data_IF_484550532524
#
_entry.id   IF_484550532524
#
_cell.length_a   1.000
_cell.length_b   1.000
_cell.length_c   1.000
_cell.angle_alpha   90.00
_cell.angle_beta   90.00
_cell.angle_gamma   90.00
#
_symmetry.space_group_name_H-M   'P 1'
#
loop_
_entity.id
_entity.type
_entity.pdbx_description
1 polymer ?
#
# COMPACT_ATOMS: atom_id res chain seq x y z
N UNK A 1 11.70 3.83 -17.20
CA UNK A 1 11.12 4.72 -17.70
C UNK A 1 11.02 6.18 -17.06
N UNK A 2 11.13 7.42 -17.78
CA UNK A 2 11.29 8.52 -16.18
C UNK A 2 9.68 8.70 -15.89
N UNK A 3 9.17 9.23 -14.56
CA UNK A 3 7.75 9.30 -14.40
C UNK A 3 8.03 10.99 -14.18
N UNK A 4 7.80 11.84 -14.99
CA UNK A 4 8.23 13.37 -15.17
C UNK A 4 7.23 13.66 -13.74
N UNK A 5 5.95 13.39 -13.98
CA UNK A 5 4.94 13.58 -13.28
C UNK A 5 5.59 13.76 -11.34
N UNK A 6 6.41 12.70 -11.60
CA UNK A 6 7.11 12.72 -9.33
C UNK A 6 7.41 14.16 -9.57
N UNK A 7 8.30 14.23 -10.32
CA UNK A 7 8.95 15.78 -10.17
C UNK A 7 8.11 17.27 -10.30
N UNK A 8 6.93 16.72 -11.18
CA UNK A 8 6.02 17.87 -10.99
C UNK A 8 5.29 17.93 -9.83
N UNK A 9 5.29 16.55 -9.49
CA UNK A 9 4.41 16.76 -7.64
C UNK A 9 5.47 17.44 -7.05
N UNK A 10 6.55 17.47 -6.86
CA UNK A 10 7.37 18.36 -6.06
C UNK A 10 7.51 20.06 -5.80
N UNK A 11 7.77 20.03 -7.24
CA UNK A 11 7.86 21.41 -7.65
C UNK A 11 6.17 22.12 -7.69
N UNK A 12 5.06 21.48 -7.34
CA UNK A 12 4.14 22.19 -7.49
C UNK A 12 3.26 22.17 -6.04
N UNK A 13 4.00 21.54 -5.23
CA UNK A 13 3.59 21.75 -3.77
C UNK A 13 4.44 21.90 -2.90
N UNK A 14 6.00 21.79 -3.27
CA UNK A 14 7.11 22.54 -2.40
C UNK A 14 7.12 23.26 -2.58
N UNK A 15 7.70 24.30 -0.92
CA UNK A 15 8.07 25.81 -1.39
C UNK A 15 10.00 25.35 -1.31
N UNK A 16 10.11 26.35 -1.96
CA UNK A 16 11.55 26.60 -2.41
C UNK A 16 12.76 25.87 -0.90
N UNK A 17 12.32 26.13 -0.28
CA UNK A 17 13.30 25.86 1.04
C UNK A 17 13.11 24.35 1.24
N UNK A 18 11.69 23.68 1.54
CA UNK A 18 11.64 22.56 1.46
C UNK A 18 12.30 21.42 0.40
N UNK A 19 11.81 22.23 -0.91
CA UNK A 19 12.49 21.30 -1.62
C UNK A 19 13.84 21.44 -1.97
N UNK A 20 14.72 22.25 -1.60
CA UNK A 20 16.40 22.73 -1.31
C UNK A 20 17.03 21.61 -0.39
N UNK A 21 15.89 21.80 1.10
CA UNK A 21 16.63 20.70 1.85
C UNK A 21 16.04 19.09 1.32
N UNK A 22 14.94 18.88 1.06
CA UNK A 22 14.76 17.36 0.74
C UNK A 22 15.84 16.85 -0.55
N UNK A 23 16.31 18.15 -1.77
CA UNK A 23 17.26 17.47 -2.56
C UNK A 23 18.94 17.90 -2.00
N UNK A 24 19.11 18.25 -0.69
CA UNK A 24 19.94 17.82 0.34
C UNK A 24 20.18 16.31 0.87
N UNK A 25 19.30 16.27 1.01
CA UNK A 25 18.75 14.29 2.09
C UNK A 25 18.89 13.73 1.19
N UNK A 26 18.35 14.03 -0.01
CA UNK A 26 18.44 13.05 -1.47
C UNK A 26 20.18 12.80 -1.30
N UNK A 27 20.94 13.98 -1.80
CA UNK A 27 22.14 14.14 -2.70
C UNK A 27 23.34 13.10 -1.32
N UNK A 28 22.87 13.25 0.16
CA UNK A 28 23.66 12.70 0.83
C UNK A 28 23.52 11.17 1.10
N UNK A 29 22.32 10.62 0.28
CA UNK A 29 22.05 8.79 0.76
C UNK A 29 20.82 8.94 1.80
N UNK A 30 20.23 9.72 2.55
CA UNK A 30 19.35 9.55 3.81
C UNK A 30 18.14 9.13 3.16
N UNK A 31 18.08 9.10 2.02
CA UNK A 31 16.36 8.15 1.83
C UNK A 31 17.10 6.78 1.29
N UNK A 32 16.86 6.07 1.79
CA UNK A 32 16.70 4.83 1.55
C UNK A 32 15.59 3.79 1.63
N UNK A 33 15.73 3.10 0.42
CA UNK A 33 13.89 2.10 -0.23
C UNK A 33 14.15 1.02 0.63
N UNK A 34 12.92 1.06 1.26
CA UNK A 34 12.53 0.13 2.30
C UNK A 34 11.77 -1.42 1.99
N UNK A 35 10.77 -0.60 1.28
CA UNK A 35 9.45 -1.83 0.19
C UNK A 35 9.15 -1.01 -1.19
N UNK A 36 8.87 -1.86 -2.19
CA UNK A 36 8.67 -1.11 -3.37
C UNK A 36 7.59 -2.52 -4.02
N UNK A 37 6.64 -2.06 -4.26
CA UNK A 37 6.01 -2.87 -5.47
C UNK A 37 5.33 -2.16 -6.65
N UNK A 38 5.24 -2.98 -7.75
CA UNK A 38 5.16 -2.28 -9.00
C UNK A 38 3.95 -2.74 -9.38
N UNK A 39 3.15 -3.54 -8.83
CA UNK A 39 1.72 -4.19 -9.34
C UNK A 39 0.93 -3.05 -9.02
N UNK A 40 1.15 -2.91 -7.32
CA UNK A 40 0.40 -1.89 -6.61
C UNK A 40 0.90 -0.20 -6.87
N UNK A 41 1.58 0.50 -7.61
CA UNK A 41 2.83 1.48 -7.41
C UNK A 41 2.97 2.32 -6.07
N UNK A 42 3.20 0.80 -5.14
CA UNK A 42 3.70 1.36 -4.05
C UNK A 42 5.18 1.78 -3.71
N UNK A 43 5.78 2.37 -2.83
CA UNK A 43 7.08 2.69 -2.39
C UNK A 43 7.30 2.74 -0.74
N UNK A 44 8.29 2.40 0.29
CA UNK A 44 8.30 3.18 1.27
C UNK A 44 9.68 3.17 1.74
N UNK A 45 9.63 4.53 1.94
CA UNK A 45 11.32 4.79 2.51
C UNK A 45 11.54 5.27 3.88
N UNK A 46 12.91 5.13 4.46
CA UNK A 46 13.30 5.04 5.41
C UNK A 46 14.29 6.07 5.26
N UNK A 47 13.72 7.42 5.49
CA UNK A 47 14.58 9.01 5.46
C UNK A 47 15.17 9.38 6.47
N UNK A 48 16.41 9.49 6.85
CA UNK A 48 17.42 10.30 7.84
C UNK A 48 17.00 11.81 7.93
N UNK A 49 16.53 12.55 9.20
CA UNK A 49 16.62 13.78 9.08
C UNK A 49 17.76 14.59 9.05
N UNK A 50 17.81 15.46 8.11
CA UNK A 50 18.99 16.36 8.19
C UNK A 50 19.35 17.69 8.86
N UNK A 51 18.65 17.59 10.37
CA UNK A 51 19.18 18.28 11.38
C UNK A 51 19.08 17.28 12.76
N UNK A 52 18.29 16.25 12.94
CA UNK A 52 17.72 15.15 13.73
C UNK A 52 18.73 14.04 13.39
N UNK A 53 19.23 13.16 14.16
CA UNK A 53 19.62 11.60 14.51
C UNK A 53 18.09 10.80 14.23
N UNK A 54 17.48 11.39 13.83
CA UNK A 54 15.89 10.67 13.54
C UNK A 54 15.68 10.25 12.08
N UNK A 55 14.79 9.13 12.02
CA UNK A 55 14.01 8.28 10.84
C UNK A 55 12.51 8.30 10.73
N UNK A 56 12.47 8.90 9.48
CA UNK A 56 11.12 8.90 9.21
C UNK A 56 10.74 8.05 8.57
N UNK A 57 9.73 7.78 8.11
CA UNK A 57 9.01 6.44 7.25
C UNK A 57 7.80 7.52 6.23
N UNK A 58 8.38 7.42 5.10
CA UNK A 58 7.75 8.05 3.91
C UNK A 58 7.24 6.62 3.00
N UNK A 59 5.59 6.56 3.07
CA UNK A 59 4.89 6.31 2.10
C UNK A 59 4.42 7.10 0.83
N UNK A 60 4.93 6.40 -0.38
CA UNK A 60 4.49 6.48 -1.95
C UNK A 60 3.45 6.01 -2.69
N UNK A 61 2.31 6.22 -3.04
CA UNK A 61 1.28 5.54 -3.45
C UNK A 61 0.66 5.82 -4.72
N UNK A 62 0.56 4.72 -5.46
CA UNK A 62 0.10 4.98 -6.73
C UNK A 62 0.85 6.01 -7.46
N UNK A 63 2.54 5.62 -7.69
CA UNK A 63 3.27 6.12 -7.98
C UNK A 63 3.31 6.60 -9.23
N UNK A 64 2.79 5.58 -10.31
CA UNK A 64 2.28 5.23 -11.44
C UNK A 64 1.23 6.81 -12.22
N UNK A 65 0.57 6.70 -11.41
CA UNK A 65 -0.55 7.55 -11.81
C UNK A 65 -0.59 9.25 -11.16
N UNK A 66 -0.55 9.60 -11.97
CA UNK A 66 -0.54 11.28 -11.60
C UNK A 66 -1.52 11.91 -10.85
N UNK A 67 -2.57 11.41 -10.98
CA UNK A 67 -3.68 12.04 -10.62
C UNK A 67 -4.39 11.37 -9.24
N UNK A 68 -3.11 10.25 -8.99
CA UNK A 68 -3.82 9.30 -7.71
C UNK A 68 -2.81 8.85 -6.59
N UNK A 69 -1.11 9.33 -7.53
CA UNK A 69 -0.04 9.58 -6.22
C UNK A 69 -0.66 10.46 -5.18
N UNK A 70 -0.07 9.78 -3.99
CA UNK A 70 -0.13 10.27 -2.53
C UNK A 70 1.05 10.14 -2.05
N UNK A 71 1.15 10.94 -1.08
CA UNK A 71 2.41 10.79 0.15
C UNK A 71 2.03 11.45 1.44
N UNK A 72 2.92 10.46 2.20
CA UNK A 72 2.59 10.34 3.74
C UNK A 72 4.18 10.10 4.63
N UNK A 73 3.84 11.06 5.07
CA UNK A 73 5.46 11.41 5.93
C UNK A 73 5.25 10.81 7.22
N UNK A 74 5.92 10.28 8.41
CA UNK A 74 5.42 10.35 10.15
C UNK A 74 6.23 11.35 10.69
N UNK A 75 6.68 12.08 9.64
CA UNK A 75 7.25 13.23 10.55
C UNK A 75 6.05 14.28 11.00
N UNK A 76 6.53 15.36 12.12
CA UNK A 76 5.72 15.95 12.63
C UNK A 76 5.51 17.35 12.18
N UNK A 77 5.98 17.39 11.08
CA UNK A 77 5.48 18.47 10.19
C UNK A 77 5.19 18.39 9.27
N UNK A 78 4.40 17.02 9.02
CA UNK A 78 3.37 16.45 7.57
C UNK A 78 2.30 17.72 7.80
N UNK A 79 1.99 19.14 8.30
CA UNK A 79 0.97 19.54 8.39
C UNK A 79 0.84 20.56 7.13
N UNK A 80 0.28 19.85 6.08
CA UNK A 80 0.02 20.67 4.61
C UNK A 80 0.59 20.08 3.22
N UNK A 81 1.50 20.74 2.42
CA UNK A 81 1.60 19.72 1.65
C UNK A 81 2.76 19.02 1.45
N UNK A 82 3.45 19.24 0.87
CA UNK A 82 5.18 18.33 0.77
C UNK A 82 5.87 18.77 1.77
N UNK A 83 6.63 17.92 2.52
CA UNK A 83 7.47 17.76 3.74
C UNK A 83 8.98 17.45 2.88
N UNK A 84 10.32 17.88 3.34
CA UNK A 84 11.50 17.46 2.90
C UNK A 84 11.69 16.49 2.71
N UNK A 85 11.48 14.92 3.67
CA UNK A 85 11.69 13.80 3.68
C UNK A 85 10.71 13.25 2.85
N UNK A 86 9.51 13.94 2.26
CA UNK A 86 8.44 12.74 1.09
C UNK A 86 9.33 13.77 -0.60
N UNK A 87 9.89 14.89 -0.43
CA UNK A 87 11.05 15.38 -1.57
C UNK A 87 12.40 14.41 -1.76
N UNK A 88 12.95 14.06 -0.43
CA UNK A 88 13.75 13.35 -0.53
C UNK A 88 13.64 11.66 -1.29
N UNK A 89 12.29 11.06 -0.48
CA UNK A 89 11.73 10.18 -1.14
C UNK A 89 11.56 10.30 -2.33
N UNK A 90 10.90 11.02 -2.99
CA UNK A 90 10.29 11.24 -4.68
C UNK A 90 11.34 11.25 -5.28
N UNK A 91 12.80 11.87 -5.03
CA UNK A 91 13.88 12.09 -5.98
C UNK A 91 14.46 10.87 -5.66
N UNK A 92 14.47 10.03 -4.77
CA UNK A 92 15.20 8.64 -4.52
C UNK A 92 14.37 7.63 -5.46
N UNK A 93 12.96 7.82 -5.37
CA UNK A 93 12.27 7.26 -6.43
C UNK A 93 12.47 7.08 -7.49
N UNK A 94 12.39 8.31 -8.28
CA UNK A 94 12.73 9.34 -9.41
C UNK A 94 13.93 8.34 -10.19
N UNK A 95 15.37 8.88 -8.77
CA UNK A 95 16.48 7.75 -8.94
C UNK A 95 16.60 6.88 -9.93
N UNK A 96 15.88 6.05 -8.93
CA UNK A 96 15.63 4.16 -9.13
C UNK A 96 15.39 3.54 -9.94
N UNK A 97 14.04 4.43 -10.45
CA UNK A 97 13.39 3.91 -11.95
C UNK A 97 14.26 4.41 -13.11
N UNK A 98 14.84 5.45 -12.93
CA UNK A 98 15.54 5.88 -14.11
C UNK A 98 16.76 4.87 -14.71
N UNK A 99 17.07 4.48 -13.09
CA UNK A 99 18.48 3.75 -13.39
C UNK A 99 17.97 1.92 -13.71
N UNK A 100 17.21 1.97 -13.46
CA UNK A 100 16.13 0.48 -13.76
C UNK A 100 16.25 -0.45 -12.72
N UNK A 101 16.93 0.15 -11.34
CA UNK A 101 17.30 -0.44 -10.21
C UNK A 101 16.04 -0.87 -9.12
N UNK A 102 15.07 -0.63 -9.43
CA UNK A 102 13.90 -1.23 -8.80
C UNK A 102 13.42 -2.75 -9.21
N UNK A 103 14.36 -3.18 -8.92
CA UNK A 103 13.69 -4.66 -8.51
C UNK A 103 12.53 -4.96 -7.84
N UNK A 104 11.10 -5.58 -8.10
CA UNK A 104 10.19 -5.72 -7.38
C UNK A 104 10.92 -6.96 -6.56
N UNK A 105 11.06 -6.83 -5.26
CA UNK A 105 11.83 -7.50 -4.52
C UNK A 105 10.82 -9.06 -4.16
N UNK A 106 9.97 -9.17 -5.33
CA UNK A 106 9.62 -10.18 -5.46
C UNK A 106 8.83 -10.55 -6.66
N UNK A 107 9.45 -10.87 -7.45
CA UNK A 107 9.19 -11.25 -9.02
C UNK A 107 8.26 -12.19 -9.28
N UNK A 108 7.41 -12.19 -8.38
CA UNK A 108 6.21 -13.21 -7.85
C UNK A 108 4.74 -13.20 -8.30
N UNK A 109 4.52 -12.07 -8.89
CA UNK A 109 3.18 -11.88 -8.96
C UNK A 109 2.33 -12.30 -9.91
N UNK A 110 2.64 -13.97 -10.48
CA UNK A 110 2.18 -14.44 -11.30
C UNK A 110 0.47 -14.81 -11.05
N UNK A 111 -0.15 -14.43 -9.84
CA UNK A 111 -1.46 -15.15 -9.45
C UNK A 111 -1.52 -13.72 -9.33
N UNK A 112 -2.12 -12.76 -10.16
CA UNK A 112 -3.54 -11.56 -9.82
C UNK A 112 -4.39 -12.19 -10.31
N UNK A 113 -5.34 -11.79 -9.75
CA UNK A 113 -6.83 -11.91 -9.36
C UNK A 113 -7.90 -10.49 -9.32
N UNK A 114 -8.50 -10.50 -9.55
CA UNK A 114 -9.59 -9.37 -9.40
C UNK A 114 -11.36 -9.96 -9.17
N UNK A 115 -11.29 -9.76 -7.97
CA UNK A 115 -12.69 -10.66 -7.44
C UNK A 115 -13.53 -9.32 -7.44
N UNK A 116 -14.23 -9.42 -8.43
CA UNK A 116 -15.28 -8.57 -8.91
C UNK A 116 -16.92 -8.77 -8.29
N UNK A 117 -16.94 -10.28 -7.68
CA UNK A 117 -17.99 -10.68 -7.49
C UNK A 117 -18.07 -10.28 -5.86
N UNK A 118 -17.75 -9.46 -5.18
CA UNK A 118 -17.28 -9.24 -3.67
C UNK A 118 -16.83 -8.14 -3.34
N UNK A 119 -18.00 -7.42 -2.71
CA UNK A 119 -17.91 -6.07 -2.34
C UNK A 119 -17.20 -5.93 -0.60
N UNK A 120 -17.63 -6.96 -0.26
CA UNK A 120 -17.25 -7.25 1.10
C UNK A 120 -16.84 -8.40 1.21
N UNK A 121 -15.82 -8.25 2.24
CA UNK A 121 -15.59 -9.60 3.04
C UNK A 121 -17.08 -10.86 2.79
N UNK A 122 -16.80 -11.94 2.47
CA UNK A 122 -17.96 -12.60 2.26
C UNK A 122 -17.68 -14.35 2.02
N UNK A 123 -18.05 -14.64 3.51
CA UNK A 123 -17.54 -16.31 3.52
C UNK A 123 -17.95 -16.90 2.36
N UNK A 124 -19.43 -16.87 1.86
CA UNK A 124 -20.09 -17.53 0.62
C UNK A 124 -19.32 -17.16 -0.35
N UNK A 125 -18.91 -15.98 -0.72
CA UNK A 125 -18.11 -15.86 -1.71
C UNK A 125 -16.95 -16.30 -1.69
N UNK A 126 -15.64 -16.16 -0.82
CA UNK A 126 -14.78 -17.06 -0.57
C UNK A 126 -14.63 -18.49 -0.67
N UNK A 127 -15.24 -19.27 -0.03
CA UNK A 127 -15.65 -20.72 -0.42
C UNK A 127 -16.08 -20.85 -2.03
N UNK A 128 -17.16 -20.56 -2.71
CA UNK A 128 -17.19 -20.44 -3.94
C UNK A 128 -16.01 -20.55 -4.90
N UNK A 129 -14.89 -19.18 -4.14
CA UNK A 129 -14.30 -19.15 -5.21
C UNK A 129 -12.57 -19.43 -5.20
N UNK A 130 -12.21 -20.13 -3.56
CA UNK A 130 -11.39 -21.02 -3.11
C UNK A 130 -11.68 -22.64 -3.03
N UNK A 131 -12.78 -22.84 -3.75
CA UNK A 131 -13.03 -24.16 -3.10
C UNK A 131 -13.29 -25.13 -1.49
N UNK A 132 -14.30 -25.91 -1.22
CA UNK A 132 -14.23 -25.88 0.42
C UNK A 132 -13.36 -26.83 0.91
N UNK A 133 -12.10 -27.42 0.19
CA UNK A 133 -10.59 -28.10 0.79
C UNK A 133 -10.23 -27.20 1.56
N UNK A 134 -9.60 -26.07 0.63
CA UNK A 134 -9.01 -24.99 0.34
C UNK A 134 -9.27 -24.07 1.85
N UNK A 135 -11.11 -23.68 1.28
CA UNK A 135 -11.78 -22.83 2.79
C UNK A 135 -11.19 -24.04 4.06
N UNK A 136 -11.52 -25.16 4.19
CA UNK A 136 -11.97 -25.93 5.51
C UNK A 136 -10.03 -25.86 5.67
N UNK A 137 -9.28 -25.60 5.31
CA UNK A 137 -7.60 -26.02 5.08
C UNK A 137 -7.35 -24.06 5.76
N UNK A 138 -7.73 -23.65 5.40
CA UNK A 138 -7.65 -21.86 5.73
C UNK A 138 -8.57 -21.64 7.17
N UNK A 139 -9.62 -22.29 7.32
CA UNK A 139 -10.24 -22.26 9.04
C UNK A 139 -9.36 -23.19 9.89
N UNK A 140 -8.65 -24.16 9.31
CA UNK A 140 -7.74 -25.11 10.06
C UNK A 140 -6.64 -24.16 10.65
N UNK A 141 -5.97 -23.89 9.81
CA UNK A 141 -4.91 -22.69 9.71
C UNK A 141 -5.06 -21.68 11.15
N UNK A 142 -5.65 -21.29 10.80
CA UNK A 142 -6.66 -19.85 11.93
C UNK A 142 -6.64 -20.52 12.84
N UNK A 143 -7.13 -21.68 13.65
CA UNK A 143 -7.11 -21.98 15.46
C UNK A 143 -5.60 -22.36 15.82
N UNK A 144 -4.99 -22.49 14.75
CA UNK A 144 -3.36 -22.46 14.88
C UNK A 144 -2.37 -21.82 15.11
N UNK A 145 -2.53 -21.01 13.98
CA UNK A 145 -1.67 -19.47 13.33
C UNK A 145 -2.44 -18.75 12.96
N UNK A 146 -1.48 -17.41 12.60
CA UNK A 146 -1.98 -16.29 12.23
C UNK A 146 -1.24 -15.76 11.10
N UNK A 147 -1.73 -15.27 10.37
CA UNK A 147 -0.61 -14.32 9.03
C UNK A 147 -0.38 -13.14 10.07
N UNK A 148 1.02 -12.72 9.56
CA UNK A 148 1.12 -11.92 9.40
C UNK A 148 1.46 -10.53 9.32
N UNK A 149 0.42 -9.73 9.99
CA UNK A 149 -0.16 -8.48 8.65
C UNK A 149 1.36 -7.37 8.78
N UNK A 150 1.61 -7.23 7.86
CA UNK A 150 2.82 -6.39 7.80
C UNK A 150 2.49 -5.05 7.54
N UNK A 151 1.57 -4.47 7.20
CA UNK A 151 1.03 -3.36 6.62
C UNK A 151 -0.70 -3.68 6.21
N UNK A 152 -1.30 -2.62 6.98
CA UNK A 152 -2.91 -2.65 6.92
C UNK A 152 -2.83 -1.11 7.07
N UNK A 153 -3.21 -0.70 6.03
CA UNK A 153 -3.86 1.07 5.91
C UNK A 153 -4.06 1.02 4.95
N UNK A 154 -5.59 2.35 4.75
CA UNK A 154 -6.36 2.54 3.67
C UNK A 154 -7.25 1.70 2.95
N UNK A 155 -6.86 1.10 1.89
CA UNK A 155 -7.42 -0.01 1.27
C UNK A 155 -6.54 -1.03 0.71
N UNK A 156 -5.62 -1.26 1.43
CA UNK A 156 -4.61 -1.97 1.07
C UNK A 156 -3.95 -3.39 2.26
N UNK A 157 -4.13 -4.78 1.68
CA UNK A 157 -3.16 -5.41 3.13
C UNK A 157 -2.36 -5.80 2.44
N UNK A 158 -1.03 -6.04 2.94
CA UNK A 158 0.04 -6.68 3.04
C UNK A 158 0.08 -7.66 4.20
N UNK A 159 0.37 -8.93 3.81
CA UNK A 159 0.58 -9.77 4.71
C UNK A 159 1.60 -11.20 4.49
N UNK A 160 1.91 -11.71 5.57
CA UNK A 160 2.80 -12.75 5.48
C UNK A 160 2.21 -14.15 6.29
N UNK A 161 2.45 -15.32 5.43
CA UNK A 161 1.58 -16.48 5.91
C UNK A 161 2.79 -17.54 5.03
N UNK A 162 3.00 -18.33 6.57
CA UNK A 162 3.74 -19.55 6.77
C UNK A 162 3.06 -20.85 6.45
N UNK A 163 3.19 -21.35 5.56
CA UNK A 163 2.75 -22.91 5.29
C UNK A 163 3.91 -24.00 5.21
N UNK A 164 3.76 -24.55 5.82
CA UNK A 164 5.07 -25.96 5.81
C UNK A 164 6.24 -25.51 5.78
N UNK A 165 6.34 -24.66 6.61
CA UNK A 165 8.06 -23.66 6.44
C UNK A 165 8.33 -22.83 5.53
N UNK A 166 7.45 -22.65 4.25
CA UNK A 166 7.59 -21.74 3.56
C UNK A 166 6.78 -20.32 3.82
N UNK A 167 7.13 -19.23 3.78
CA UNK A 167 6.42 -17.90 3.58
C UNK A 167 5.89 -17.01 2.10
N UNK A 168 4.88 -17.57 2.23
CA UNK A 168 3.73 -16.58 0.72
C UNK A 168 3.24 -15.29 1.47
N UNK A 169 4.24 -14.23 0.71
CA UNK A 169 3.39 -12.56 0.58
C UNK A 169 1.97 -12.69 -0.28
N UNK A 170 1.23 -12.16 0.73
CA UNK A 170 -0.11 -11.96 0.09
C UNK A 170 -0.47 -10.57 0.60
N UNK A 171 -1.49 -9.90 -1.02
CA UNK A 171 -1.34 -8.55 -1.20
C UNK A 171 -2.87 -8.25 -1.66
N UNK A 172 -3.53 -7.81 -0.59
CA UNK A 172 -4.73 -7.61 -1.13
C UNK A 172 -5.27 -5.71 -0.58
N UNK A 173 -5.99 -5.34 -1.96
CA UNK A 173 -6.47 -4.45 -2.20
C UNK A 173 -8.15 -4.14 -3.02
N UNK A 174 -8.67 -2.99 -2.15
CA UNK A 174 -9.54 -2.51 -2.44
C UNK A 174 -9.71 -1.23 -3.90
N UNK A 175 -9.97 -1.81 -5.16
CA UNK A 175 -10.24 -0.73 -6.02
C UNK A 175 -11.39 0.33 -5.98
N UNK A 176 -11.31 1.34 -6.71
CA UNK A 176 -12.05 2.52 -7.14
C UNK A 176 -13.24 1.89 -7.64
N UNK A 177 -13.59 0.37 -8.34
CA UNK A 177 -14.37 0.04 -8.25
C UNK A 177 -15.35 -1.05 -7.29
N UNK A 178 -14.74 -0.86 -6.21
CA UNK A 178 -14.65 -1.79 -5.22
C UNK A 178 -15.02 -3.51 -5.25
N UNK A 179 -13.85 -3.64 -5.97
CA UNK A 179 -13.17 -4.84 -6.44
C UNK A 179 -12.58 -5.12 -5.24
N UNK A 180 -12.17 -6.27 -5.19
CA UNK A 180 -11.11 -6.73 -4.16
C UNK A 180 -9.82 -7.14 -5.33
N UNK A 181 -8.53 -6.37 -6.16
CA UNK A 181 -7.06 -7.01 -6.64
C UNK A 181 -6.45 -7.87 -5.19
N UNK A 182 -6.10 -8.99 -5.84
CA UNK A 182 -5.37 -10.02 -4.71
C UNK A 182 -3.85 -10.35 -5.53
N UNK A 183 -3.12 -10.65 -4.62
CA UNK A 183 -1.60 -11.26 -5.56
C UNK A 183 -1.23 -12.20 -3.99
N UNK A 184 -0.18 -13.30 -4.63
CA UNK A 184 0.23 -13.96 -4.18
C UNK A 184 1.54 -14.76 -4.66
N UNK A 185 2.26 -15.44 -4.16
CA UNK A 185 3.51 -15.96 -4.57
C UNK A 185 3.07 -17.59 -4.42
N UNK A 186 2.23 -17.58 -3.78
CA UNK A 186 1.21 -19.13 -4.04
C UNK A 186 1.11 -19.52 -5.22
N UNK A 187 1.47 -20.90 -5.75
CA UNK A 187 0.89 -21.35 -6.83
C UNK A 187 0.24 -21.78 -7.15
N UNK A 188 -1.42 -21.42 -7.28
CA UNK A 188 -2.44 -22.43 -7.27
C UNK A 188 -2.94 -22.19 -8.97
N UNK A 189 -2.95 -23.53 -9.42
CA UNK A 189 -3.74 -23.66 -10.88
C UNK A 189 -5.14 -23.65 -10.83
N UNK A 190 -5.84 -24.38 -9.67
CA UNK A 190 -6.96 -24.67 -9.66
C UNK A 190 -8.11 -23.82 -9.39
N UNK A 191 -7.45 -22.87 -8.61
CA UNK A 191 -8.33 -21.94 -8.11
C UNK A 191 -8.10 -20.57 -8.00
N UNK A 192 -9.13 -19.35 -8.45
CA UNK A 192 -8.72 -17.72 -8.29
C UNK A 192 -8.44 -17.26 -6.87
N UNK A 193 -8.66 -17.79 -5.79
CA UNK A 193 -8.31 -17.52 -4.11
C UNK A 193 -7.19 -19.20 -4.25
N UNK A 194 -5.99 -18.65 -3.83
CA UNK A 194 -5.24 -19.69 -3.23
C UNK A 194 -5.59 -19.57 -1.87
N UNK A 195 -5.00 -20.62 -0.87
CA UNK A 195 -4.84 -20.66 0.64
C UNK A 195 -4.23 -19.92 1.33
N UNK A 196 -2.98 -19.07 0.84
CA UNK A 196 -2.65 -17.55 1.71
C UNK A 196 -3.29 -16.70 1.49
N UNK A 197 -4.22 -16.21 0.05
CA UNK A 197 -5.14 -15.36 -0.07
C UNK A 197 -6.49 -15.95 0.78
N UNK A 198 -6.87 -16.78 1.03
CA UNK A 198 -7.87 -17.13 1.94
C UNK A 198 -7.68 -17.09 3.33
N UNK A 199 -6.66 -17.13 3.40
CA UNK A 199 -6.23 -17.49 5.32
C UNK A 199 -5.68 -15.84 5.84
N UNK A 200 -5.45 -15.35 4.82
CA UNK A 200 -5.96 -13.85 5.01
C UNK A 200 -7.21 -12.51 4.97
N UNK A 201 -7.73 -13.10 3.72
CA UNK A 201 -9.21 -12.27 4.03
C UNK A 201 -10.59 -13.21 5.50
N UNK A 202 -9.94 -14.18 5.43
CA UNK A 202 -10.82 -14.59 6.94
C UNK A 202 -9.98 -14.13 7.93
N UNK A 203 -8.78 -14.30 8.35
CA UNK A 203 -8.28 -13.18 9.29
C UNK A 203 -8.56 -12.21 9.79
N UNK A 204 -8.84 -11.36 8.26
CA UNK A 204 -9.48 -9.47 8.43
C UNK A 204 -10.98 -9.88 8.98
N UNK A 205 -11.81 -10.81 8.25
CA UNK A 205 -12.82 -10.98 8.62
C UNK A 205 -13.15 -10.95 10.26
N UNK A 206 -12.25 -12.23 10.90
CA UNK A 206 -12.49 -12.62 12.37
C UNK A 206 -12.43 -11.70 13.00
N UNK A 207 -11.20 -10.64 12.67
CA UNK A 207 -10.94 -9.89 13.77
C UNK A 207 -11.15 -8.36 13.15
N UNK A 208 -11.86 -7.96 12.12
CA UNK A 208 -12.24 -6.57 12.02
C UNK A 208 -13.90 -6.55 11.46
N UNK A 209 -13.84 -7.62 11.13
CA UNK A 209 -15.43 -7.56 10.42
C UNK A 209 -15.57 -7.68 8.70
N UNK A 210 -16.80 -7.72 7.82
CA UNK A 210 -16.91 -7.57 7.00
C UNK A 210 -16.65 -6.65 5.80
N UNK A 211 -16.90 -5.27 6.54
CA UNK A 211 -16.61 -3.86 6.01
C UNK A 211 -15.03 -3.39 6.51
N UNK A 212 -14.10 -4.12 6.41
CA UNK A 212 -12.68 -3.84 7.10
C UNK A 212 -12.17 -2.66 6.19
N UNK A 213 -12.45 -2.79 4.75
CA UNK A 213 -11.68 -2.14 3.57
C UNK A 213 -12.75 -1.04 3.58
N UNK A 214 -14.28 -0.69 4.07
CA UNK A 214 -14.85 0.12 4.05
C UNK A 214 -15.35 1.21 5.43
N UNK A 215 -14.48 0.12 6.32
CA UNK A 215 -13.90 1.28 8.02
C UNK A 215 -13.33 1.74 8.03
N UNK A 216 -12.13 2.04 6.94
CA UNK A 216 -11.19 2.59 7.36
C UNK A 216 -11.38 4.34 6.38
N UNK A 217 -11.86 4.73 7.24
CA UNK A 217 -12.33 6.38 7.07
C UNK A 217 -11.12 7.02 6.32
N UNK A 218 -11.28 7.75 5.29
CA UNK A 218 -10.59 8.45 4.64
C UNK A 218 -11.01 9.24 5.24
N UNK A 219 -10.74 10.17 6.40
CA UNK A 219 -10.86 11.41 7.33
C UNK A 219 -11.10 12.54 6.46
N UNK A 220 -10.28 12.88 5.70
CA UNK A 220 -10.05 13.93 4.90
C UNK A 220 -11.22 13.65 3.75
N UNK A 221 -11.47 13.00 3.09
CA UNK A 221 -12.77 12.11 2.23
C UNK A 221 -14.32 12.67 3.02
N UNK A 222 -14.27 12.28 4.28
CA UNK A 222 -15.59 12.41 5.08
C UNK A 222 -15.38 14.14 5.69
N UNK A 223 -14.21 14.71 6.20
CA UNK A 223 -14.54 16.43 6.34
C UNK A 223 -15.01 16.69 5.32
N UNK A 224 -14.57 16.58 3.89
CA UNK A 224 -14.99 17.16 2.54
C UNK A 224 -16.09 17.46 2.46
N UNK A 225 -17.17 16.20 2.65
CA UNK A 225 -18.29 16.00 2.63
C UNK A 225 -19.34 16.74 3.51
N UNK A 226 -18.70 17.15 4.26
CA UNK A 226 -19.20 17.50 5.92
C UNK A 226 -19.27 18.37 5.62
N UNK A 227 -17.99 19.46 5.05
CA UNK A 227 -17.73 20.58 4.53
C UNK A 227 -18.69 21.45 3.86
N UNK A 228 -17.92 20.43 2.47
CA UNK A 228 -19.12 20.57 1.05
C UNK A 228 -20.78 21.09 1.17
N UNK A 229 -21.50 20.27 1.77
CA UNK A 229 -22.65 20.37 2.74
C UNK A 229 -23.13 22.40 3.00
N UNK A 230 -21.70 22.63 3.74
CA UNK A 230 -22.26 23.91 4.09
C UNK A 230 -21.25 25.29 2.95
N UNK A 231 -20.61 24.53 2.14
CA UNK A 231 -19.74 25.07 0.74
C UNK A 231 -18.34 25.87 1.24
N UNK A 232 -17.98 25.07 2.45
CA UNK A 232 -16.51 24.86 2.46
C UNK A 232 -15.70 24.16 2.01
N UNK A 233 -14.29 23.83 1.62
CA UNK A 233 -13.38 23.04 1.64
C UNK A 233 -12.63 23.00 2.74
N UNK A 234 -11.58 22.03 2.84
CA UNK A 234 -10.62 21.58 3.59
C UNK A 234 -9.03 22.42 3.12
N UNK A 235 -9.07 23.44 2.01
CA UNK A 235 -8.54 24.17 1.45
C UNK A 235 -9.07 25.97 1.73
N UNK A 236 -10.38 25.67 2.31
CA UNK A 236 -10.49 27.46 2.76
C UNK A 236 -10.02 27.58 4.86
#
# INVERSE_FOLDING_TARGET
MALPHLLKHIYTLGTDETIRRGKKIHAIGYAELIDYDDLFGTAVFRVKDDNYATFYKVHVQQFKDPATTSLRCSCPYNIGDICRHEVAALLQLQELLDRGQLKTGHAIFDQRHTVAKMKQIELKTLRMLCGSDTFSAAENYLRTQKAQIEFAENEMVKARVTIDDSSYLVMIRKNEERHFDTSCDYVDEKHPLCLPKVIVFLQLLHTFGANYFDSIRNWDKEKNKLLEAYGYSLQD
#
